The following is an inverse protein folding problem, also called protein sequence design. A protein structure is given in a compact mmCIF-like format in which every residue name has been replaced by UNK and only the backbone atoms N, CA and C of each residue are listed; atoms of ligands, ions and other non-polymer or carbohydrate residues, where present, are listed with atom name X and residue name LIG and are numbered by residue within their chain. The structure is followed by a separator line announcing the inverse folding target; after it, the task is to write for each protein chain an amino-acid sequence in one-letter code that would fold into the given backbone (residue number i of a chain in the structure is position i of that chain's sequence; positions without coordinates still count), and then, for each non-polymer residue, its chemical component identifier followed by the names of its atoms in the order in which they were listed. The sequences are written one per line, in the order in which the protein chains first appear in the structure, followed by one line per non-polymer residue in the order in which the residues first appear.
data_IF_621908352941
#
_entry.id   IF_621908352941
#
_cell.length_a   1.000
_cell.length_b   1.000
_cell.length_c   1.000
_cell.angle_alpha   90.00
_cell.angle_beta   90.00
_cell.angle_gamma   90.00
#
_symmetry.space_group_name_H-M   'P 1'
#
loop_
_entity.id
_entity.type
_entity.pdbx_description
1 polymer ?
#
# COMPACT_ATOMS: atom_id res chain seq x y z
N UNK A 1 -44.36 -9.70 96.25
CA UNK A 1 -44.33 -8.10 95.71
C UNK A 1 -43.04 -8.55 94.33
N UNK A 2 -43.74 -8.53 93.00
CA UNK A 2 -43.24 -9.12 91.87
C UNK A 2 -43.14 -7.68 91.14
N UNK A 3 -42.05 -7.80 90.64
CA UNK A 3 -41.98 -6.65 89.23
C UNK A 3 -40.79 -7.72 88.63
N UNK A 4 -41.08 -8.85 87.69
CA UNK A 4 -40.44 -8.75 85.83
C UNK A 4 -39.02 -8.56 85.66
N UNK A 5 -38.35 -9.11 85.19
CA UNK A 5 -38.52 -10.06 84.18
C UNK A 5 -38.62 -8.60 82.51
N UNK A 6 -37.68 -8.78 81.71
CA UNK A 6 -36.93 -9.58 80.84
C UNK A 6 -35.97 -8.84 80.01
N UNK A 7 -34.98 -9.16 79.39
CA UNK A 7 -34.10 -8.62 78.24
C UNK A 7 -32.99 -9.65 77.76
N UNK A 8 -33.70 -10.12 76.71
CA UNK A 8 -33.01 -11.87 75.82
C UNK A 8 -32.21 -10.80 74.86
N UNK A 9 -30.85 -10.93 74.50
CA UNK A 9 -30.41 -10.77 72.90
C UNK A 9 -30.78 -11.75 72.33
N UNK A 10 -31.51 -11.00 71.19
CA UNK A 10 -32.21 -11.38 69.66
C UNK A 10 -30.92 -10.85 68.88
N UNK A 11 -30.15 -11.85 68.01
CA UNK A 11 -28.96 -11.03 67.12
C UNK A 11 -29.97 -11.19 65.50
N UNK A 12 -29.78 -9.88 65.17
CA UNK A 12 -30.24 -9.95 63.60
C UNK A 12 -29.67 -10.01 63.13
N UNK A 13 -29.96 -10.88 61.86
CA UNK A 13 -29.30 -11.20 60.33
C UNK A 13 -29.97 -9.81 59.32
N UNK A 14 -28.74 -9.27 58.84
CA UNK A 14 -28.99 -8.28 57.80
C UNK A 14 -29.02 -9.42 56.73
N UNK A 15 -29.69 -9.23 55.69
CA UNK A 15 -29.85 -9.85 54.19
C UNK A 15 -29.35 -8.82 53.22
N UNK A 16 -28.78 -8.79 52.68
CA UNK A 16 -27.74 -7.80 51.68
C UNK A 16 -28.94 -8.16 50.36
N UNK A 17 -29.96 -7.73 49.90
CA UNK A 17 -31.07 -8.02 48.79
C UNK A 17 -30.27 -7.25 48.18
N UNK A 18 -29.15 -7.59 47.18
CA UNK A 18 -28.58 -6.77 45.91
C UNK A 18 -29.54 -6.46 44.85
N UNK A 19 -30.06 -5.15 45.22
CA UNK A 19 -30.78 -4.56 43.97
C UNK A 19 -29.66 -4.89 42.13
N UNK A 20 -30.18 -5.27 41.59
CA UNK A 20 -29.55 -4.84 39.85
C UNK A 20 -30.43 -3.74 40.13
N UNK A 21 -30.49 -3.36 40.19
CA UNK A 21 -30.92 -1.52 39.59
C UNK A 21 -30.19 -1.48 37.98
N UNK A 22 -30.14 -2.04 36.89
CA UNK A 22 -30.03 -1.76 35.71
C UNK A 22 -30.22 -0.18 35.58
N UNK A 23 -28.41 0.02 35.41
CA UNK A 23 -28.36 1.67 35.14
C UNK A 23 -28.27 1.97 34.12
N UNK A 24 -29.57 1.41 33.10
CA UNK A 24 -29.80 2.10 31.94
C UNK A 24 -30.07 3.41 31.52
N UNK A 25 -30.15 4.11 32.33
CA UNK A 25 -30.93 5.44 32.36
C UNK A 25 -30.30 6.50 32.50
N UNK A 26 -28.89 6.85 32.42
CA UNK A 26 -28.01 7.45 32.33
C UNK A 26 -26.41 6.72 31.57
N UNK A 27 -26.28 6.68 30.09
CA UNK A 27 -25.81 6.12 29.32
C UNK A 27 -26.15 7.83 28.47
N UNK A 28 -25.81 8.99 28.93
CA UNK A 28 -26.13 10.26 28.55
C UNK A 28 -25.28 9.96 26.89
N UNK A 29 -25.78 10.26 25.92
CA UNK A 29 -25.95 10.07 24.39
C UNK A 29 -24.66 10.56 24.14
N UNK A 30 -23.48 9.46 24.41
CA UNK A 30 -22.31 9.80 23.74
C UNK A 30 -22.03 10.85 22.85
N UNK A 31 -21.97 12.33 22.57
CA UNK A 31 -21.52 12.92 21.33
C UNK A 31 -20.04 12.29 20.38
N UNK A 32 -20.23 12.00 18.90
CA UNK A 32 -19.31 12.28 18.71
C UNK A 32 -18.14 13.52 19.10
N UNK A 33 -17.02 13.26 18.15
CA UNK A 33 -15.69 14.18 18.75
C UNK A 33 -16.35 15.26 17.32
N UNK A 34 -16.25 16.34 18.01
CA UNK A 34 -16.07 17.26 16.63
C UNK A 34 -15.78 17.08 15.61
N UNK A 35 -14.05 16.44 15.72
CA UNK A 35 -13.07 15.88 14.49
C UNK A 35 -13.15 14.77 14.20
N UNK A 36 -14.59 14.27 14.15
CA UNK A 36 -14.74 13.10 13.34
C UNK A 36 -16.16 13.37 12.76
N UNK A 37 -16.98 14.71 12.79
CA UNK A 37 -17.85 14.91 12.02
C UNK A 37 -17.30 15.70 10.23
N UNK A 38 -18.52 15.26 9.52
CA UNK A 38 -18.13 15.65 8.17
C UNK A 38 -18.44 17.26 7.85
N UNK A 39 -17.94 17.69 6.82
CA UNK A 39 -18.02 18.86 6.48
C UNK A 39 -19.54 18.75 4.77
N UNK A 40 -20.57 19.49 5.49
CA UNK A 40 -21.30 19.38 3.95
C UNK A 40 -21.06 21.02 3.47
N UNK A 41 -21.01 20.96 2.03
CA UNK A 41 -20.99 21.73 1.01
C UNK A 41 -22.25 22.10 0.48
N UNK A 42 -22.81 23.23 0.45
CA UNK A 42 -24.06 23.23 0.02
C UNK A 42 -24.19 23.73 -1.34
N UNK A 43 -24.69 23.49 -2.30
CA UNK A 43 -24.77 23.87 -3.59
C UNK A 43 -25.70 24.88 -3.98
N UNK A 44 -26.87 24.84 -3.31
CA UNK A 44 -28.20 25.80 -3.40
C UNK A 44 -28.07 26.86 -2.17
N UNK A 45 -28.74 27.65 -1.62
CA UNK A 45 -29.13 28.23 -1.00
C UNK A 45 -30.05 27.37 0.26
N UNK A 46 -29.30 27.52 1.50
CA UNK A 46 -30.26 26.84 2.41
C UNK A 46 -30.74 27.83 3.89
N UNK A 47 -31.84 27.72 4.24
CA UNK A 47 -32.22 28.05 5.21
C UNK A 47 -31.34 27.34 6.59
N UNK A 48 -31.51 28.48 7.70
CA UNK A 48 -31.28 27.65 8.79
C UNK A 48 -32.40 27.54 9.80
N UNK A 49 -31.80 26.80 11.02
CA UNK A 49 -33.22 26.47 11.90
C UNK A 49 -32.56 26.80 12.96
N UNK A 50 -33.40 27.23 14.60
CA UNK A 50 -32.49 27.06 15.71
C UNK A 50 -32.84 25.61 15.85
N UNK A 51 -33.99 24.80 15.97
CA UNK A 51 -34.01 23.14 16.64
C UNK A 51 -34.23 22.33 15.12
N UNK A 52 -34.38 21.18 15.60
CA UNK A 52 -34.74 19.86 14.51
C UNK A 52 -36.01 19.83 14.31
N UNK A 53 -36.61 20.46 15.08
CA UNK A 53 -38.46 19.88 14.54
C UNK A 53 -38.99 21.42 14.19
N UNK A 54 -38.44 22.65 13.90
CA UNK A 54 -38.75 23.53 13.20
C UNK A 54 -39.76 23.56 11.70
N UNK A 55 -40.54 24.63 11.54
CA UNK A 55 -41.24 24.86 10.89
C UNK A 55 -40.21 25.90 9.21
N UNK A 56 -40.64 25.39 8.18
CA UNK A 56 -40.11 26.61 7.52
C UNK A 56 -40.13 27.87 7.26
N UNK A 57 -41.17 28.26 7.87
CA UNK A 57 -41.41 29.64 8.32
C UNK A 57 -40.20 30.11 9.78
N UNK A 58 -40.21 29.15 10.67
CA UNK A 58 -39.49 29.49 11.58
C UNK A 58 -37.35 29.85 11.26
N UNK A 59 -37.50 29.89 10.24
CA UNK A 59 -35.97 30.05 9.67
C UNK A 59 -35.29 31.26 10.02
N UNK A 60 -34.49 31.18 10.54
CA UNK A 60 -33.37 32.29 11.87
C UNK A 60 -32.14 32.89 10.55
N UNK A 61 -32.41 32.30 9.59
CA UNK A 61 -31.39 33.06 8.39
C UNK A 61 -31.18 32.35 7.47
N UNK A 62 -30.31 32.04 6.36
CA UNK A 62 -29.82 31.22 5.42
C UNK A 62 -28.10 31.13 5.52
N UNK A 63 -27.56 30.32 4.26
CA UNK A 63 -26.30 30.17 4.28
C UNK A 63 -26.26 29.98 2.12
N UNK A 64 -25.26 30.97 1.95
CA UNK A 64 -25.44 31.01 0.84
C UNK A 64 -24.39 29.68 0.39
N UNK A 65 -25.07 29.21 -1.28
CA UNK A 65 -24.92 28.40 -2.17
C UNK A 65 -22.78 28.40 -2.68
N UNK A 66 -22.43 27.07 -2.49
CA UNK A 66 -21.06 27.13 -2.40
C UNK A 66 -20.28 27.22 -1.32
N UNK A 67 -21.16 26.80 -0.10
CA UNK A 67 -20.06 27.51 1.42
C UNK A 67 -19.96 25.80 1.89
N UNK A 68 -19.15 25.31 2.45
CA UNK A 68 -18.80 24.29 3.49
C UNK A 68 -19.46 24.35 4.40
N UNK A 69 -20.00 24.24 5.05
CA UNK A 69 -20.49 23.76 6.82
C UNK A 69 -20.26 22.69 8.10
N UNK A 70 -19.43 23.08 8.69
CA UNK A 70 -18.90 21.30 9.26
C UNK A 70 -20.37 20.79 10.36
N UNK A 71 -19.95 19.42 10.39
CA UNK A 71 -21.74 19.35 10.99
C UNK A 71 -21.04 19.21 12.67
N UNK A 72 -22.21 19.93 13.60
CA UNK A 72 -22.08 19.66 14.92
C UNK A 72 -22.30 18.20 15.35
N UNK A 73 -21.18 18.05 16.72
CA UNK A 73 -21.65 16.91 17.25
C UNK A 73 -23.36 16.32 17.08
N UNK A 74 -23.27 15.20 17.02
CA UNK A 74 -24.14 14.36 17.65
C UNK A 74 -24.06 13.02 17.89
N UNK A 75 -25.10 12.41 18.80
CA UNK A 75 -25.03 11.10 19.04
C UNK A 75 -23.90 9.93 17.98
N UNK A 76 -23.49 9.54 18.95
CA UNK A 76 -22.32 8.43 18.06
C UNK A 76 -23.32 6.92 17.47
N UNK A 77 -24.67 7.00 17.87
CA UNK A 77 -25.39 5.86 16.97
C UNK A 77 -25.99 6.30 16.14
N UNK A 78 -26.23 7.72 15.80
CA UNK A 78 -26.12 8.15 14.61
C UNK A 78 -25.04 8.57 13.27
N UNK A 79 -24.05 8.08 13.81
CA UNK A 79 -23.34 8.98 12.70
C UNK A 79 -23.29 7.74 11.63
N UNK A 80 -23.32 6.28 11.92
CA UNK A 80 -23.28 5.65 10.43
C UNK A 80 -25.04 5.97 9.69
N UNK A 81 -25.73 6.95 10.18
CA UNK A 81 -27.20 6.99 9.66
C UNK A 81 -27.07 8.52 8.87
N UNK A 82 -26.03 9.32 9.12
CA UNK A 82 -26.28 10.90 8.91
C UNK A 82 -26.37 10.99 7.58
N UNK A 83 -26.33 10.10 6.26
CA UNK A 83 -26.42 9.91 4.84
C UNK A 83 -27.95 9.69 4.72
N UNK A 84 -28.76 9.11 5.87
CA UNK A 84 -30.62 9.40 6.05
C UNK A 84 -31.25 10.71 6.77
N UNK A 85 -30.33 10.80 7.22
CA UNK A 85 -30.93 12.06 7.92
C UNK A 85 -31.61 13.15 7.10
N UNK A 86 -32.61 13.62 7.15
CA UNK A 86 -33.06 14.78 6.45
C UNK A 86 -32.77 16.20 6.82
N UNK A 87 -32.66 16.47 8.00
CA UNK A 87 -32.00 17.60 8.90
C UNK A 87 -30.67 17.40 9.68
N UNK A 88 -29.62 18.40 9.17
CA UNK A 88 -28.62 18.10 10.05
C UNK A 88 -28.28 19.18 11.01
N UNK A 89 -27.68 19.03 12.47
CA UNK A 89 -26.94 20.37 12.70
C UNK A 89 -25.83 20.38 12.58
N UNK A 90 -25.32 22.24 11.97
CA UNK A 90 -24.01 22.21 11.89
C UNK A 90 -24.15 23.62 12.42
N UNK A 91 -22.31 23.68 12.53
CA UNK A 91 -22.03 24.72 13.61
C UNK A 91 -21.95 26.32 12.25
N UNK A 92 -22.37 27.18 12.70
CA UNK A 92 -22.71 28.28 12.57
C UNK A 92 -22.36 29.43 13.41
N UNK A 93 -22.02 31.13 12.24
CA UNK A 93 -21.81 32.18 13.49
C UNK A 93 -22.96 32.49 14.69
N UNK A 94 -24.10 31.65 14.30
CA UNK A 94 -24.99 32.03 15.33
C UNK A 94 -24.88 30.58 16.29
N UNK A 95 -24.16 29.62 16.41
CA UNK A 95 -23.87 28.45 17.50
C UNK A 95 -24.57 27.32 16.55
N UNK A 96 -25.42 26.26 17.05
CA UNK A 96 -25.83 25.59 16.64
C UNK A 96 -26.78 26.00 15.79
N UNK A 97 -26.89 25.37 14.41
CA UNK A 97 -28.23 25.61 13.90
C UNK A 97 -28.36 24.20 12.95
N UNK A 98 -29.58 24.07 12.41
CA UNK A 98 -29.91 23.21 11.55
C UNK A 98 -30.20 23.31 10.58
N UNK A 99 -30.31 22.74 9.36
CA UNK A 99 -30.25 22.83 7.50
C UNK A 99 -31.31 21.69 7.19
N UNK A 100 -31.97 21.79 6.54
CA UNK A 100 -32.98 20.53 5.93
C UNK A 100 -32.55 20.29 4.49
N UNK A 101 -31.83 18.89 4.09
CA UNK A 101 -30.91 18.59 3.28
C UNK A 101 -32.12 18.35 1.99
N UNK A 102 -33.44 18.58 2.23
CA UNK A 102 -34.20 18.23 1.32
C UNK A 102 -34.62 19.88 0.75
N UNK A 103 -34.25 20.96 1.50
CA UNK A 103 -34.52 22.36 0.50
C UNK A 103 -34.10 22.57 -0.53
N UNK A 104 -32.58 22.16 -0.79
CA UNK A 104 -31.46 22.29 -1.90
C UNK A 104 -30.37 21.01 -2.02
N UNK A 105 -29.77 20.85 -2.76
CA UNK A 105 -28.37 20.02 -3.49
C UNK A 105 -27.79 20.20 -2.57
N UNK A 106 -27.02 19.36 -2.24
CA UNK A 106 -25.73 19.07 -1.18
C UNK A 106 -24.65 18.30 -1.41
N UNK A 107 -23.53 17.92 -0.96
CA UNK A 107 -22.38 17.29 -1.25
C UNK A 107 -21.60 17.24 0.44
N UNK A 108 -21.51 15.89 0.94
CA UNK A 108 -20.57 15.36 1.88
C UNK A 108 -19.55 15.66 1.44
N UNK A 109 -18.50 16.45 2.32
CA UNK A 109 -17.27 17.05 2.02
C UNK A 109 -16.84 18.55 1.74
N UNK A 110 -15.57 18.94 1.93
CA UNK A 110 -15.45 20.48 2.23
C UNK A 110 -14.87 21.44 0.48
N UNK A 111 -15.53 22.35 0.33
CA UNK A 111 -14.79 23.11 -0.47
C UNK A 111 -13.36 23.62 -0.28
N UNK A 112 -12.67 23.10 -1.38
CA UNK A 112 -11.03 23.68 -0.97
C UNK A 112 -11.11 24.02 -2.21
N UNK A 113 -10.85 26.44 -1.91
CA UNK A 113 -10.71 26.45 -3.27
C UNK A 113 -9.54 26.64 -3.92
N UNK A 114 -8.82 26.32 -4.71
CA UNK A 114 -7.24 26.08 -4.97
C UNK A 114 -7.66 25.89 -6.50
N UNK A 115 -7.02 27.13 -7.63
CA UNK A 115 -6.74 27.28 -8.55
C UNK A 115 -5.30 25.97 -8.78
N UNK A 116 -5.64 25.28 -10.04
CA UNK A 116 -4.86 24.44 -10.61
C UNK A 116 -5.41 24.29 -11.98
N UNK A 117 -4.15 23.78 -12.80
CA UNK A 117 -4.53 23.23 -14.14
C UNK A 117 -4.50 21.73 -14.28
N UNK A 118 -6.29 21.24 -14.96
CA UNK A 118 -6.06 19.68 -15.08
C UNK A 118 -6.09 19.58 -16.55
N UNK A 119 -5.29 18.48 -16.91
CA UNK A 119 -5.24 17.93 -18.89
C UNK A 119 -5.90 17.06 -18.79
N UNK A 120 -7.24 16.78 -19.10
CA UNK A 120 -8.26 16.08 -19.03
C UNK A 120 -7.41 14.89 -20.96
N UNK A 121 -7.77 13.73 -19.87
CA UNK A 121 -7.53 12.76 -21.39
C UNK A 121 -8.42 11.82 -21.38
N UNK A 122 -9.41 11.86 -21.02
CA UNK A 122 -10.71 11.26 -21.34
C UNK A 122 -11.45 11.82 -22.99
N UNK A 123 -11.38 10.74 -23.98
CA UNK A 123 -12.51 11.05 -25.02
C UNK A 123 -13.50 12.50 -24.75
N UNK A 124 -14.62 11.73 -23.71
CA UNK A 124 -15.52 12.22 -23.32
C UNK A 124 -15.88 12.63 -21.87
N UNK A 125 -15.48 13.72 -21.39
CA UNK A 125 -15.05 14.22 -19.48
C UNK A 125 -16.97 14.48 -19.08
N UNK A 126 -18.12 14.22 -19.13
CA UNK A 126 -19.20 14.21 -18.38
C UNK A 126 -19.11 16.12 -17.88
N UNK A 127 -19.58 16.74 -18.02
CA UNK A 127 -19.97 17.93 -17.53
C UNK A 127 -21.45 18.53 -16.61
N UNK A 128 -21.17 18.83 -15.66
CA UNK A 128 -22.11 18.97 -14.52
C UNK A 128 -22.67 20.54 -13.94
N UNK A 129 -23.73 20.86 -14.11
CA UNK A 129 -24.20 22.31 -13.57
C UNK A 129 -23.70 22.44 -12.27
N UNK A 130 -23.86 23.84 -11.62
CA UNK A 130 -23.52 24.13 -10.05
C UNK A 130 -24.36 23.10 -9.15
N UNK A 131 -25.67 22.49 -8.98
CA UNK A 131 -26.21 21.40 -8.57
C UNK A 131 -25.62 19.92 -8.87
N UNK A 132 -24.44 19.90 -9.84
CA UNK A 132 -24.28 18.75 -9.83
C UNK A 132 -25.54 17.87 -11.11
N UNK A 133 -26.16 18.30 -11.48
CA UNK A 133 -27.29 17.95 -12.46
C UNK A 133 -25.87 17.27 -13.41
N UNK A 134 -26.13 15.99 -14.29
CA UNK A 134 -25.77 15.76 -15.67
C UNK A 134 -26.06 16.99 -16.76
N UNK A 135 -25.55 17.27 -17.46
CA UNK A 135 -25.74 18.14 -18.66
C UNK A 135 -25.51 17.00 -19.94
N UNK A 136 -25.71 17.55 -21.16
CA UNK A 136 -25.56 16.93 -22.25
C UNK A 136 -24.23 16.84 -23.23
N UNK A 137 -23.39 17.63 -22.53
CA UNK A 137 -22.41 18.33 -23.26
C UNK A 137 -21.22 17.69 -22.38
N UNK A 138 -20.16 16.89 -23.26
CA UNK A 138 -18.34 16.64 -22.57
C UNK A 138 -17.93 17.63 -23.15
N UNK A 139 -16.73 17.02 -22.64
CA UNK A 139 -15.24 17.68 -22.82
C UNK A 139 -14.57 16.93 -23.54
N UNK A 140 -13.57 16.99 -24.21
CA UNK A 140 -12.90 16.31 -25.16
C UNK A 140 -11.20 16.70 -24.33
N UNK A 141 -10.41 15.29 -24.50
CA UNK A 141 -8.74 16.07 -23.65
C UNK A 141 -8.69 17.46 -24.34
N UNK A 142 -7.94 17.64 -23.08
CA UNK A 142 -7.65 19.28 -23.13
C UNK A 142 -7.39 19.64 -21.74
N UNK A 143 -6.71 20.35 -21.53
CA UNK A 143 -6.43 21.78 -20.48
C UNK A 143 -7.43 22.34 -20.18
N UNK A 144 -7.78 22.06 -18.77
CA UNK A 144 -8.69 22.78 -17.71
C UNK A 144 -8.26 24.00 -16.69
N UNK A 145 -8.90 24.88 -16.42
CA UNK A 145 -8.63 26.30 -14.69
C UNK A 145 -9.66 25.29 -14.08
N UNK A 146 -9.78 24.51 -13.43
CA UNK A 146 -10.01 23.99 -12.04
C UNK A 146 -9.77 25.15 -10.86
N UNK A 147 -10.97 26.02 -9.95
CA UNK A 147 -10.80 26.82 -9.25
C UNK A 147 -11.04 26.22 -7.55
N UNK A 148 -11.56 25.23 -7.75
CA UNK A 148 -12.10 24.72 -6.53
C UNK A 148 -12.43 23.08 -6.65
N UNK A 149 -12.06 22.48 -5.38
CA UNK A 149 -12.72 20.65 -5.31
C UNK A 149 -13.25 20.75 -4.15
N UNK A 150 -14.16 19.18 -4.60
CA UNK A 150 -14.26 18.74 -3.05
C UNK A 150 -14.55 17.20 -3.35
N UNK A 151 -13.66 16.85 -1.97
CA UNK A 151 -13.59 15.67 -1.85
C UNK A 151 -15.13 14.20 -1.83
N UNK A 152 -15.40 13.73 -2.62
CA UNK A 152 -16.69 13.28 -2.76
C UNK A 152 -16.72 11.34 -2.23
N UNK A 153 -15.89 11.85 -1.12
CA UNK A 153 -16.21 10.77 -0.21
C UNK A 153 -17.68 10.34 0.97
N UNK A 154 -18.42 9.45 0.48
CA UNK A 154 -19.21 9.00 1.59
C UNK A 154 -18.84 9.16 3.08
N UNK A 155 -19.25 10.03 4.07
CA UNK A 155 -19.04 9.93 5.77
C UNK A 155 -18.79 8.50 5.62
N UNK A 156 -17.85 8.34 6.68
CA UNK A 156 -16.65 7.45 7.31
C UNK A 156 -17.05 5.88 6.38
N UNK A 157 -17.13 6.17 5.02
CA UNK A 157 -16.68 5.11 3.80
C UNK A 157 -15.13 5.82 3.79
N UNK A 158 -14.23 4.72 4.37
CA UNK A 158 -12.54 5.57 3.42
C UNK A 158 -12.77 6.05 2.12
N UNK A 159 -12.22 6.99 1.74
CA UNK A 159 -11.77 7.17 0.73
C UNK A 159 -10.79 6.25 0.26
N UNK A 160 -11.32 4.84 -0.08
CA UNK A 160 -10.39 3.61 -0.51
C UNK A 160 -9.71 3.72 -1.09
N UNK A 161 -8.85 4.82 -1.77
CA UNK A 161 -7.55 4.77 -2.33
C UNK A 161 -6.63 6.45 -2.50
N UNK A 162 -5.59 6.17 -2.01
CA UNK A 162 -4.89 7.61 -2.47
C UNK A 162 -4.94 8.29 -3.74
N UNK A 163 -6.41 7.88 -4.78
CA UNK A 163 -6.91 8.80 -5.73
C UNK A 163 -7.31 9.61 -5.54
N UNK A 164 -7.57 10.85 -6.27
CA UNK A 164 -8.68 11.97 -6.70
C UNK A 164 -9.91 10.97 -7.43
N UNK A 165 -10.35 9.86 -7.55
CA UNK A 165 -11.39 9.52 -7.88
C UNK A 165 -12.59 9.75 -7.68
N UNK A 166 -12.59 10.17 -6.49
CA UNK A 166 -13.88 11.04 -5.72
C UNK A 166 -13.68 12.36 -5.79
N UNK A 167 -13.20 12.84 -6.27
CA UNK A 167 -12.77 14.28 -6.25
C UNK A 167 -13.99 14.82 -7.30
N UNK A 168 -14.58 15.79 -7.08
CA UNK A 168 -15.27 16.79 -8.19
C UNK A 168 -14.15 18.49 -8.40
N UNK A 169 -14.15 18.65 -9.20
CA UNK A 169 -14.04 20.04 -9.73
C UNK A 169 -14.60 20.94 -10.53
N UNK A 170 -14.24 22.25 -9.46
CA UNK A 170 -14.88 23.01 -10.50
C UNK A 170 -14.25 23.62 -11.55
N UNK A 171 -14.73 24.05 -12.41
CA UNK A 171 -13.92 24.39 -13.77
C UNK A 171 -14.56 25.61 -13.92
N UNK A 172 -14.05 26.44 -14.98
CA UNK A 172 -14.55 27.92 -15.06
C UNK A 172 -14.20 27.83 -16.95
N UNK A 173 -15.77 27.32 -17.34
CA UNK A 173 -15.89 27.34 -18.93
C UNK A 173 -15.73 29.11 -19.39
N UNK A 174 -15.29 29.03 -20.32
CA UNK A 174 -15.70 30.43 -21.25
C UNK A 174 -17.05 30.95 -21.75
N UNK A 175 -17.45 29.44 -22.07
CA UNK A 175 -19.07 29.76 -22.52
C UNK A 175 -20.44 29.62 -21.83
N UNK A 176 -20.09 28.71 -20.76
CA UNK A 176 -21.48 28.37 -19.61
C UNK A 176 -20.96 28.67 -18.46
N UNK A 177 -19.96 29.56 -18.30
CA UNK A 177 -19.60 29.72 -16.84
C UNK A 177 -19.25 28.59 -16.04
N UNK A 178 -19.17 28.56 -14.51
CA UNK A 178 -19.16 27.40 -13.91
C UNK A 178 -19.63 26.06 -13.76
N UNK A 179 -18.41 25.26 -13.66
CA UNK A 179 -18.88 23.80 -13.89
C UNK A 179 -18.42 22.82 -13.40
N UNK A 180 -19.04 21.51 -12.71
CA UNK A 180 -18.51 20.79 -12.24
C UNK A 180 -18.26 19.50 -12.84
N UNK A 181 -16.73 19.14 -12.71
CA UNK A 181 -16.48 17.53 -13.73
C UNK A 181 -16.32 16.91 -12.65
N UNK A 182 -16.26 15.55 -12.98
CA UNK A 182 -15.07 14.13 -12.31
C UNK A 182 -14.34 13.26 -13.29
N UNK A 183 -13.46 13.90 -13.88
CA UNK A 183 -12.42 12.82 -14.65
C UNK A 183 -12.10 11.78 -13.48
N UNK A 184 -11.98 10.79 -14.20
CA UNK A 184 -11.97 9.71 -14.14
C UNK A 184 -10.39 9.46 -14.15
N UNK A 185 -9.97 9.90 -15.74
CA UNK A 185 -8.61 10.33 -15.68
C UNK A 185 -8.25 11.62 -16.02
N UNK A 186 -7.01 12.01 -15.70
CA UNK A 186 -6.51 13.34 -16.17
C UNK A 186 -4.65 13.05 -15.56
N UNK A 187 -3.98 14.17 -15.86
CA UNK A 187 -2.42 13.99 -16.22
C UNK A 187 -1.96 13.93 -14.82
N UNK A 188 -2.36 15.07 -14.22
CA UNK A 188 -2.10 15.11 -12.68
C UNK A 188 -2.38 14.38 -12.18
N UNK A 189 -3.07 13.28 -12.31
CA UNK A 189 -3.41 12.11 -11.08
C UNK A 189 -2.33 11.26 -11.05
N UNK A 190 -1.64 10.82 -12.02
CA UNK A 190 -0.08 10.13 -12.11
C UNK A 190 0.64 10.76 -11.33
N UNK A 191 0.80 11.38 -9.99
CA UNK A 191 1.77 11.66 -9.10
C UNK A 191 2.99 10.01 -8.48
N UNK A 192 4.06 10.16 -9.28
CA UNK A 192 5.04 9.42 -8.88
C UNK A 192 5.14 10.01 -7.65
N UNK A 193 5.60 8.90 -6.80
CA UNK A 193 6.79 9.08 -5.63
C UNK A 193 8.22 8.83 -6.11
N UNK A 194 9.09 9.80 -5.43
CA UNK A 194 10.62 9.48 -5.55
C UNK A 194 11.07 8.12 -5.55
N UNK A 195 11.63 7.30 -5.98
CA UNK A 195 12.18 6.19 -5.76
C UNK A 195 14.52 6.27 -5.82
N UNK A 196 14.87 5.68 -5.44
CA UNK A 196 15.90 5.72 -5.57
C UNK A 196 16.75 4.69 -6.49
N UNK A 197 16.26 3.24 -6.13
CA UNK A 197 16.57 1.94 -6.50
C UNK A 197 16.42 2.38 -8.18
N UNK A 198 17.42 0.85 -8.45
CA UNK A 198 17.30 0.67 -10.03
C UNK A 198 16.05 -0.26 -9.97
N UNK A 199 15.55 -0.25 -11.65
CA UNK A 199 14.62 -1.48 -11.82
C UNK A 199 15.12 -2.46 -13.04
N UNK A 200 14.99 -3.76 -12.80
CA UNK A 200 15.13 -4.75 -14.22
C UNK A 200 13.60 -4.92 -14.81
N UNK A 201 14.28 -4.53 -16.16
CA UNK A 201 13.20 -4.87 -17.23
C UNK A 201 13.73 -6.06 -17.78
N UNK A 202 12.73 -7.15 -17.82
CA UNK A 202 12.84 -8.29 -18.12
C UNK A 202 12.66 -8.93 -19.74
N UNK A 203 11.35 -7.89 -19.86
CA UNK A 203 11.16 -8.09 -21.22
C UNK A 203 10.96 -6.89 -21.79
N UNK A 204 11.16 -6.76 -23.27
CA UNK A 204 10.45 -5.84 -23.95
C UNK A 204 9.38 -5.04 -23.55
N UNK A 205 9.64 -3.39 -22.90
CA UNK A 205 8.09 -2.68 -22.33
C UNK A 205 8.13 -1.56 -22.94
N UNK A 206 6.67 -1.63 -23.47
CA UNK A 206 6.29 -0.41 -24.06
C UNK A 206 6.54 1.32 -23.44
N UNK A 207 6.60 2.10 -23.94
CA UNK A 207 6.04 3.51 -23.16
C UNK A 207 5.41 4.17 -23.14
N UNK A 208 4.77 4.74 -22.25
CA UNK A 208 3.17 5.55 -22.06
C UNK A 208 3.45 7.20 -22.23
N UNK A 209 3.20 7.92 -22.35
CA UNK A 209 2.72 9.08 -21.87
C UNK A 209 2.26 9.32 -20.57
N UNK A 210 1.07 8.69 -19.76
CA UNK A 210 0.65 8.47 -19.00
C UNK A 210 -0.10 7.50 -18.65
N UNK A 211 0.11 6.94 -17.17
CA UNK A 211 -0.33 5.67 -16.46
C UNK A 211 -1.84 4.83 -17.30
N UNK A 212 -1.51 3.71 -17.24
CA UNK A 212 -2.71 3.04 -17.88
C UNK A 212 -3.20 4.14 -19.57
N UNK A 213 -2.71 4.64 -20.08
CA UNK A 213 -3.02 5.02 -21.37
C UNK A 213 -2.89 4.20 -22.58
N UNK A 214 -3.03 4.15 -23.73
CA UNK A 214 -2.57 3.62 -24.65
C UNK A 214 -0.66 3.88 -24.79
N UNK A 215 -0.04 2.23 -25.18
CA UNK A 215 1.06 2.38 -25.76
C UNK A 215 1.41 3.77 -26.65
N UNK A 216 2.63 4.34 -26.55
CA UNK A 216 2.90 5.11 -27.70
C UNK A 216 3.43 4.13 -28.82
N UNK A 217 3.06 4.26 -30.17
CA UNK A 217 3.36 3.62 -31.19
C UNK A 217 4.51 4.02 -32.01
N UNK A 218 5.13 5.34 -31.87
CA UNK A 218 6.06 6.24 -32.53
C UNK A 218 7.24 6.42 -31.98
N UNK A 219 7.73 5.66 -30.52
CA UNK A 219 8.67 5.42 -29.36
C UNK A 219 8.74 4.19 -30.08
N UNK A 220 10.47 4.16 -29.64
CA UNK A 220 11.20 2.55 -29.73
C UNK A 220 10.24 2.03 -28.06
N UNK A 221 10.26 0.89 -27.87
CA UNK A 221 10.30 0.00 -26.68
C UNK A 221 11.32 -0.44 -25.95
N UNK A 222 11.09 -0.43 -24.72
CA UNK A 222 12.69 -0.65 -24.21
C UNK A 222 12.89 -1.98 -24.05
N UNK A 223 14.58 -2.71 -24.83
CA UNK A 223 15.08 -3.53 -24.52
C UNK A 223 15.14 -4.07 -23.20
N UNK A 224 15.08 -5.35 -22.79
CA UNK A 224 15.44 -6.00 -21.35
C UNK A 224 16.77 -5.26 -20.78
N UNK A 225 16.66 -4.71 -19.52
CA UNK A 225 17.58 -3.91 -18.88
C UNK A 225 17.69 -3.62 -17.29
N UNK A 226 18.59 -3.08 -16.79
CA UNK A 226 18.32 -2.52 -15.37
C UNK A 226 18.80 -0.88 -16.00
N UNK A 227 17.38 -0.19 -15.00
CA UNK A 227 17.50 1.33 -15.37
C UNK A 227 16.93 2.48 -14.16
N UNK A 228 17.34 3.39 -13.94
CA UNK A 228 17.05 4.28 -12.84
C UNK A 228 15.76 5.05 -13.10
N UNK A 229 14.51 5.08 -12.50
CA UNK A 229 13.60 5.65 -12.83
C UNK A 229 13.55 6.58 -12.13
N UNK A 230 12.71 7.97 -12.03
CA UNK A 230 12.65 9.28 -11.79
C UNK A 230 11.39 8.97 -10.57
N UNK A 231 10.90 8.23 -10.77
CA UNK A 231 9.36 8.23 -9.94
C UNK A 231 9.03 6.72 -10.27
N UNK A 232 7.90 6.65 -8.46
CA UNK A 232 7.40 5.47 -9.08
C UNK A 232 5.30 5.82 -8.47
N UNK A 233 4.85 4.94 -9.57
CA UNK A 233 2.82 5.14 -9.22
C UNK A 233 2.68 3.63 -9.04
N UNK A 234 2.13 3.79 -7.87
CA UNK A 234 1.08 2.50 -7.34
C UNK A 234 -0.10 2.58 -7.44
N UNK A 235 -0.80 2.03 -8.36
CA UNK A 235 -1.91 1.47 -8.06
C UNK A 235 -2.99 0.53 -7.37
N UNK A 236 -3.59 0.47 -5.80
CA UNK A 236 -4.16 -0.32 -5.11
C UNK A 236 -5.21 -0.53 -5.77
N UNK A 237 -5.59 -1.59 -6.55
CA UNK A 237 -6.95 -2.03 -6.65
C UNK A 237 -7.41 -3.44 -5.73
N UNK A 238 -8.50 -3.16 -5.66
CA UNK A 238 -8.87 -4.37 -4.47
C UNK A 238 -8.72 -6.02 -4.88
N UNK A 239 -9.40 -5.92 -5.49
CA UNK A 239 -10.08 -7.26 -6.50
C UNK A 239 -8.69 -7.65 -7.41
N UNK A 240 -7.90 -6.69 -7.94
CA UNK A 240 -6.82 -7.13 -8.76
C UNK A 240 -5.55 -6.73 -8.45
N UNK A 241 -4.33 -7.19 -8.40
CA UNK A 241 -3.02 -6.84 -8.40
C UNK A 241 -2.81 -5.70 -8.22
N UNK A 242 -1.66 -5.23 -7.23
CA UNK A 242 -1.32 -3.61 -7.68
C UNK A 242 -0.65 -3.60 -8.86
N UNK A 243 -1.14 -2.38 -9.87
CA UNK A 243 -0.41 -1.72 -10.92
C UNK A 243 0.36 -0.89 -10.83
N UNK A 244 1.90 -1.41 -10.95
CA UNK A 244 3.22 -0.40 -10.56
C UNK A 244 3.76 0.02 -12.02
N UNK A 245 3.79 1.20 -11.77
CA UNK A 245 4.58 1.93 -12.68
C UNK A 245 5.79 3.18 -12.47
N UNK A 246 6.63 3.03 -13.64
CA UNK A 246 8.22 3.38 -13.44
C UNK A 246 7.99 4.69 -14.39
N UNK A 247 8.48 5.97 -13.92
CA UNK A 247 9.06 7.23 -14.81
C UNK A 247 9.89 7.26 -15.16
N UNK A 248 10.80 7.28 -16.32
CA UNK A 248 11.62 6.96 -16.77
C UNK A 248 12.43 8.09 -17.82
N UNK A 249 13.15 8.30 -18.18
CA UNK A 249 14.03 9.44 -18.99
C UNK A 249 14.34 8.85 -20.44
N UNK A 250 13.69 9.00 -21.33
CA UNK A 250 13.85 8.35 -22.47
C UNK A 250 14.47 9.10 -23.62
N UNK A 251 14.91 9.34 -24.73
CA UNK A 251 15.35 10.46 -25.78
C UNK A 251 13.97 11.44 -26.30
N UNK A 252 12.80 10.94 -26.31
CA UNK A 252 11.81 12.01 -26.66
C UNK A 252 11.04 12.55 -24.97
N UNK A 253 11.96 12.10 -23.94
CA UNK A 253 11.88 13.21 -22.55
C UNK A 253 11.15 11.68 -21.80
N UNK A 254 10.46 12.48 -20.53
CA UNK A 254 9.83 11.43 -19.74
C UNK A 254 8.27 10.23 -20.19
N UNK A 255 8.63 9.08 -19.67
CA UNK A 255 7.83 8.09 -19.87
C UNK A 255 7.62 7.35 -18.86
N UNK A 256 6.43 6.78 -18.97
CA UNK A 256 6.01 5.60 -17.98
C UNK A 256 5.77 4.41 -18.56
N UNK A 257 6.37 3.85 -18.00
CA UNK A 257 6.73 1.88 -18.35
C UNK A 257 5.74 1.15 -16.83
N UNK A 258 4.95 0.18 -17.45
CA UNK A 258 4.58 -0.48 -16.70
C UNK A 258 5.64 -1.57 -15.96
N UNK A 259 5.24 -1.91 -14.76
CA UNK A 259 6.47 -2.61 -14.04
C UNK A 259 5.73 -4.30 -14.60
N UNK A 260 7.09 -5.50 -14.63
CA UNK A 260 6.28 -6.46 -15.15
C UNK A 260 5.41 -7.29 -13.43
N UNK A 261 4.19 -7.75 -14.40
CA UNK A 261 3.36 -8.39 -13.22
C UNK A 261 3.92 -9.09 -12.50
N UNK A 262 4.68 -10.03 -12.52
CA UNK A 262 5.53 -10.65 -11.13
C UNK A 262 6.50 -10.48 -10.17
N UNK A 263 5.98 -9.16 -10.50
CA UNK A 263 6.85 -8.51 -9.50
C UNK A 263 6.14 -7.65 -8.36
N UNK A 264 4.82 -8.22 -8.62
CA UNK A 264 3.47 -7.44 -7.77
C UNK A 264 3.86 -5.84 -7.44
N UNK A 265 4.44 -5.67 -6.00
CA UNK A 265 4.72 -3.90 -5.49
C UNK A 265 5.76 -3.46 -6.71
N UNK A 266 6.58 -4.31 -7.29
CA UNK A 266 8.12 -3.90 -8.04
C UNK A 266 8.81 -4.37 -7.48
N UNK A 267 10.30 -4.37 -8.17
CA UNK A 267 11.55 -4.71 -7.32
C UNK A 267 12.58 -3.83 -7.65
N UNK A 268 13.31 -3.50 -6.47
CA UNK A 268 14.25 -2.90 -6.30
C UNK A 268 15.27 -3.26 -6.39
N UNK A 269 16.58 -2.98 -7.18
CA UNK A 269 17.96 -3.85 -7.63
C UNK A 269 18.91 -2.63 -7.42
N UNK A 270 20.31 -3.25 -6.71
CA UNK A 270 21.50 -2.47 -6.84
C UNK A 270 21.96 -3.30 -8.06
N UNK A 271 22.17 -1.88 -8.98
CA UNK A 271 23.13 -1.72 -10.39
C UNK A 271 24.76 -3.05 -10.00
N UNK A 272 24.75 -3.37 -10.90
CA UNK A 272 26.33 -4.35 -10.81
C UNK A 272 26.51 -4.88 -12.85
N UNK A 273 27.58 -4.80 -12.23
CA UNK A 273 28.61 -5.29 -13.54
C UNK A 273 29.60 -6.41 -13.35
N UNK A 274 28.77 -7.50 -13.09
CA UNK A 274 29.67 -9.08 -12.70
C UNK A 274 29.79 -10.24 -13.42
N UNK A 275 30.23 -11.00 -13.92
CA UNK A 275 30.31 -11.94 -14.80
C UNK A 275 30.30 -13.12 -13.74
N UNK A 276 29.22 -13.90 -13.53
CA UNK A 276 28.84 -14.86 -12.35
C UNK A 276 29.20 -16.28 -13.16
N UNK A 277 30.10 -16.76 -12.52
CA UNK A 277 30.55 -18.41 -12.85
C UNK A 277 29.61 -19.32 -11.98
N UNK A 278 28.50 -20.05 -13.09
CA UNK A 278 27.63 -21.02 -12.04
C UNK A 278 28.61 -22.39 -12.84
N UNK A 279 29.33 -23.03 -11.96
CA UNK A 279 29.67 -24.68 -12.73
C UNK A 279 28.62 -25.81 -12.82
N UNK A 280 27.64 -25.65 -12.14
CA UNK A 280 26.83 -26.58 -11.92
C UNK A 280 25.77 -26.77 -13.15
N UNK A 281 24.64 -27.16 -13.21
CA UNK A 281 23.54 -27.12 -14.14
C UNK A 281 22.35 -26.08 -13.13
N UNK A 282 21.55 -25.23 -13.75
CA UNK A 282 20.86 -24.39 -12.79
C UNK A 282 19.48 -23.69 -13.46
N UNK A 283 18.83 -23.16 -12.87
CA UNK A 283 17.51 -22.53 -13.50
C UNK A 283 17.45 -21.16 -13.65
N UNK A 284 16.81 -20.63 -14.97
CA UNK A 284 16.33 -19.48 -14.47
C UNK A 284 14.88 -19.23 -13.81
N UNK A 285 14.63 -18.00 -12.93
CA UNK A 285 13.36 -17.88 -12.40
C UNK A 285 12.92 -16.26 -13.18
N UNK A 286 11.32 -16.00 -12.99
CA UNK A 286 10.71 -15.29 -13.46
C UNK A 286 11.21 -14.15 -12.26
N UNK A 287 10.98 -14.15 -11.31
CA UNK A 287 11.09 -13.36 -9.86
C UNK A 287 12.08 -13.91 -9.12
N UNK A 288 13.05 -13.02 -8.09
CA UNK A 288 13.89 -13.51 -6.90
C UNK A 288 13.34 -14.10 -5.70
N UNK A 289 12.71 -15.21 -6.30
CA UNK A 289 12.08 -16.28 -5.80
C UNK A 289 11.83 -17.88 -6.07
N UNK A 290 12.14 -18.50 -5.63
CA UNK A 290 12.52 -20.16 -6.02
C UNK A 290 10.93 -20.33 -5.88
N UNK A 291 9.60 -19.92 -6.29
CA UNK A 291 8.12 -20.32 -6.05
C UNK A 291 8.23 -20.41 -7.77
N UNK A 292 8.76 -19.33 -8.33
CA UNK A 292 8.27 -19.49 -9.95
C UNK A 292 9.29 -19.53 -10.73
N UNK A 293 10.32 -20.65 -10.70
CA UNK A 293 11.63 -21.47 -11.91
C UNK A 293 10.56 -21.35 -13.14
N UNK A 294 10.73 -20.62 -13.96
CA UNK A 294 10.34 -20.69 -14.95
C UNK A 294 11.00 -21.54 -16.84
N UNK A 295 12.15 -21.95 -16.51
CA UNK A 295 13.14 -22.39 -17.39
C UNK A 295 13.44 -24.18 -17.13
N UNK A 296 14.04 -24.12 -18.58
CA UNK A 296 14.25 -25.35 -18.23
C UNK A 296 15.69 -25.29 -17.62
N UNK A 297 16.73 -26.60 -17.04
CA UNK A 297 17.55 -26.39 -16.41
C UNK A 297 19.08 -26.17 -17.60
N UNK A 298 19.64 -25.17 -17.35
CA UNK A 298 20.64 -24.81 -17.98
C UNK A 298 22.13 -25.65 -17.36
N UNK A 299 22.67 -25.21 -18.82
CA UNK A 299 23.73 -26.36 -18.58
C UNK A 299 24.93 -25.22 -17.69
N UNK A 300 25.90 -25.88 -16.74
CA UNK A 300 27.11 -24.94 -16.41
C UNK A 300 27.73 -23.88 -17.43
N UNK A 301 27.77 -22.05 -16.98
CA UNK A 301 28.43 -21.32 -17.98
C UNK A 301 28.49 -20.08 -16.84
N UNK A 302 29.35 -19.22 -17.44
CA UNK A 302 29.56 -17.73 -16.72
C UNK A 302 28.22 -16.99 -17.40
N UNK A 303 27.64 -15.98 -16.42
CA UNK A 303 26.52 -15.28 -16.88
C UNK A 303 27.02 -14.03 -16.39
N UNK A 304 26.37 -12.97 -17.25
CA UNK A 304 26.17 -11.43 -17.21
C UNK A 304 25.82 -11.04 -16.47
N UNK A 305 25.76 -10.62 -14.95
CA UNK A 305 24.69 -10.29 -13.80
C UNK A 305 24.58 -8.10 -14.04
N UNK A 306 23.48 -7.76 -14.89
CA UNK A 306 23.60 -6.16 -14.21
C UNK A 306 22.79 -5.90 -12.99
N UNK A 307 22.01 -6.63 -12.04
CA UNK A 307 21.36 -6.23 -11.11
C UNK A 307 21.42 -7.52 -9.99
N UNK A 308 21.23 -6.44 -9.11
CA UNK A 308 21.64 -7.57 -7.32
C UNK A 308 20.36 -7.12 -6.33
N UNK A 309 19.54 -8.15 -5.99
CA UNK A 309 18.98 -8.14 -4.84
C UNK A 309 19.25 -9.68 -3.97
N UNK A 310 19.29 -9.23 -2.62
CA UNK A 310 19.98 -9.99 -1.52
C UNK A 310 21.23 -11.21 -2.71
N UNK A 311 20.59 -12.15 -2.55
CA UNK A 311 21.13 -13.56 -3.05
C UNK A 311 21.16 -13.91 -4.73
N UNK A 312 20.09 -12.59 -5.20
CA UNK A 312 19.42 -13.04 -6.58
C UNK A 312 20.33 -12.14 -7.45
N UNK A 313 20.45 -12.68 -8.87
CA UNK A 313 21.25 -11.58 -10.06
C UNK A 313 20.27 -11.68 -10.72
N UNK A 314 20.16 -10.60 -11.30
CA UNK A 314 19.20 -10.59 -12.73
C UNK A 314 20.34 -10.17 -14.09
N UNK A 315 20.56 -11.39 -14.87
CA UNK A 315 20.65 -11.24 -16.24
C UNK A 315 20.13 -11.00 -17.52
N UNK A 316 21.07 -10.64 -18.64
CA UNK A 316 20.04 -11.03 -19.65
C UNK A 316 20.42 -12.42 -19.99
N UNK A 317 19.68 -13.34 -20.88
CA UNK A 317 19.92 -14.78 -21.32
C UNK A 317 20.37 -14.23 -22.77
N UNK A 318 20.19 -15.30 -23.35
CA UNK A 318 20.92 -16.10 -24.36
C UNK A 318 19.87 -15.01 -25.54
N UNK A 319 18.57 -15.19 -25.37
CA UNK A 319 17.39 -14.78 -26.21
C UNK A 319 16.96 -13.00 -26.00
N UNK A 320 18.05 -12.71 -24.95
CA UNK A 320 17.54 -11.37 -24.76
C UNK A 320 16.48 -11.00 -23.79
N UNK A 321 16.05 -12.00 -22.85
CA UNK A 321 15.20 -11.97 -21.96
C UNK A 321 15.99 -11.48 -20.24
N UNK A 322 15.53 -10.75 -19.66
CA UNK A 322 15.77 -10.95 -18.25
C UNK A 322 15.23 -11.56 -17.58
N UNK A 323 16.16 -12.27 -16.38
CA UNK A 323 16.14 -13.14 -16.03
C UNK A 323 16.58 -13.16 -14.46
N UNK A 324 16.40 -14.32 -13.58
CA UNK A 324 17.05 -14.25 -12.25
C UNK A 324 18.03 -15.31 -12.08
N UNK A 325 19.04 -15.20 -11.25
CA UNK A 325 19.76 -16.82 -11.55
C UNK A 325 20.06 -16.03 -9.36
N UNK A 326 20.24 -17.77 -8.43
CA UNK A 326 21.05 -17.40 -7.62
C UNK A 326 22.16 -18.28 -7.46
N UNK A 327 23.30 -18.22 -7.82
CA UNK A 327 24.42 -18.79 -8.15
C UNK A 327 24.38 -19.36 -6.40
N UNK A 328 24.58 -19.58 -5.66
CA UNK A 328 24.84 -19.41 -4.26
C UNK A 328 23.60 -20.14 -3.89
N UNK A 329 22.71 -20.90 -3.84
CA UNK A 329 21.54 -21.91 -4.05
C UNK A 329 22.12 -22.77 -4.99
N UNK A 330 22.53 -22.58 -6.29
CA UNK A 330 22.51 -23.24 -7.37
C UNK A 330 23.43 -24.47 -6.79
N UNK A 331 24.57 -23.79 -6.23
CA UNK A 331 25.87 -24.76 -6.16
C UNK A 331 26.26 -25.33 -5.00
N UNK A 332 25.37 -24.49 -4.33
CA UNK A 332 24.96 -25.00 -2.50
C UNK A 332 24.59 -26.57 -2.80
N UNK A 333 23.31 -26.92 -3.53
CA UNK A 333 22.45 -27.85 -3.68
C UNK A 333 22.99 -29.33 -4.37
N UNK A 334 24.32 -28.58 -4.70
CA UNK A 334 25.25 -29.70 -5.25
C UNK A 334 26.48 -30.54 -4.24
N UNK A 335 26.59 -29.73 -3.27
CA UNK A 335 27.22 -29.63 -2.04
C UNK A 335 26.44 -31.46 -1.70
N UNK A 336 27.18 -31.97 -1.47
CA UNK A 336 26.99 -33.51 -0.90
C UNK A 336 27.56 -33.89 0.38
N UNK A 337 28.94 -33.31 1.07
CA UNK A 337 29.81 -33.77 2.07
C UNK A 337 30.30 -34.66 1.68
N UNK A 338 30.93 -34.92 -0.12
CA UNK A 338 31.63 -36.07 -0.15
C UNK A 338 33.17 -34.59 -0.82
N UNK A 339 34.28 -34.86 0.24
CA UNK A 339 35.45 -33.85 0.06
C UNK A 339 35.66 -33.82 -1.72
N UNK A 340 35.77 -34.45 -2.08
CA UNK A 340 36.31 -35.00 -4.34
C UNK A 340 35.71 -34.12 -4.54
N UNK A 341 34.56 -34.61 -4.29
CA UNK A 341 33.22 -33.95 -5.23
C UNK A 341 33.04 -32.21 -5.26
N UNK A 342 33.02 -31.90 -3.89
CA UNK A 342 32.73 -30.88 -3.60
C UNK A 342 33.85 -29.90 -3.32
N UNK A 343 35.29 -30.27 -3.75
CA UNK A 343 36.24 -29.63 -4.03
C UNK A 343 36.34 -28.89 -5.35
N UNK A 344 35.64 -29.54 -6.20
CA UNK A 344 35.06 -29.15 -7.60
C UNK A 344 34.23 -27.59 -7.73
N UNK A 345 33.71 -27.29 -6.64
CA UNK A 345 32.45 -25.97 -6.39
C UNK A 345 33.42 -25.80 -5.52
N UNK A 346 34.52 -25.66 -5.23
CA UNK A 346 35.44 -24.98 -4.33
C UNK A 346 35.52 -25.06 -2.96
N UNK A 347 34.81 -26.07 -2.49
CA UNK A 347 34.96 -26.30 -0.88
C UNK A 347 36.34 -26.72 -0.61
N UNK A 348 37.07 -26.34 0.39
CA UNK A 348 38.60 -26.24 0.83
C UNK A 348 38.64 -27.41 2.34
N UNK A 349 39.56 -27.74 2.56
CA UNK A 349 39.69 -28.49 3.61
C UNK A 349 40.33 -26.78 4.54
N UNK A 350 39.67 -27.14 5.82
CA UNK A 350 39.82 -26.67 7.24
C UNK A 350 40.32 -27.06 8.42
N UNK A 351 40.81 -26.06 9.47
CA UNK A 351 41.08 -26.79 10.48
C UNK A 351 41.03 -25.35 11.06
N UNK A 352 40.21 -24.67 11.32
CA UNK A 352 39.79 -23.28 11.89
C UNK A 352 38.72 -23.61 12.74
N UNK A 353 38.90 -23.16 14.00
CA UNK A 353 38.27 -23.08 15.65
C UNK A 353 36.97 -21.63 15.32
N UNK A 354 35.99 -22.60 15.26
CA UNK A 354 34.60 -21.49 15.69
C UNK A 354 34.44 -21.43 16.91
N UNK A 355 33.90 -19.98 17.59
CA UNK A 355 33.28 -20.27 18.22
C UNK A 355 31.55 -19.76 17.76
N UNK A 356 30.62 -20.77 18.38
CA UNK A 356 29.59 -21.10 18.24
C UNK A 356 28.21 -20.63 19.07
N UNK A 357 27.46 -19.84 18.93
CA UNK A 357 26.30 -19.26 20.11
C UNK A 357 25.10 -19.65 19.21
N UNK A 358 23.89 -18.62 19.69
CA UNK A 358 22.44 -18.93 19.50
C UNK A 358 21.96 -18.45 18.75
N UNK A 359 23.02 -17.58 17.82
CA UNK A 359 22.94 -16.87 16.81
C UNK A 359 23.76 -17.53 15.52
N UNK A 360 24.54 -18.47 15.99
CA UNK A 360 25.07 -19.20 14.46
C UNK A 360 23.96 -20.64 14.12
N UNK A 361 23.84 -20.68 12.97
CA UNK A 361 22.97 -21.27 12.18
C UNK A 361 23.51 -22.97 11.11
N UNK A 362 23.12 -23.38 11.31
CA UNK A 362 23.28 -24.74 11.09
C UNK A 362 22.37 -25.16 9.96
N UNK A 363 22.61 -25.72 8.85
CA UNK A 363 21.93 -26.34 7.65
C UNK A 363 22.74 -27.88 7.20
N UNK A 364 21.79 -28.60 6.27
CA UNK A 364 22.29 -29.59 5.66
C UNK A 364 23.09 -29.01 4.35
N UNK A 365 22.68 -27.87 3.73
CA UNK A 365 23.47 -27.76 2.89
C UNK A 365 23.98 -25.96 3.20
N UNK A 366 24.74 -25.76 2.55
CA UNK A 366 25.64 -24.35 3.14
C UNK A 366 24.36 -23.01 2.30
N UNK A 367 23.74 -23.26 2.60
CA UNK A 367 22.77 -22.06 2.39
C UNK A 367 21.64 -21.40 3.00
N UNK A 368 21.17 -20.48 3.27
CA UNK A 368 19.83 -20.13 4.28
C UNK A 368 18.94 -19.15 3.34
N UNK A 369 17.75 -19.68 3.13
CA UNK A 369 16.82 -18.71 3.10
C UNK A 369 15.16 -19.24 3.53
N UNK A 370 14.47 -18.40 3.20
CA UNK A 370 13.06 -18.69 4.22
C UNK A 370 12.39 -19.95 4.46
N UNK A 371 12.70 -20.27 3.40
CA UNK A 371 12.12 -21.83 3.04
C UNK A 371 13.23 -23.43 4.13
N UNK A 372 14.43 -22.63 4.29
CA UNK A 372 15.34 -23.40 5.16
C UNK A 372 15.32 -23.56 6.55
N UNK A 373 14.76 -22.01 6.62
CA UNK A 373 14.60 -21.45 7.97
C UNK A 373 13.63 -22.60 9.42
N UNK A 374 12.99 -23.20 8.64
CA UNK A 374 12.14 -24.22 9.56
C UNK A 374 12.99 -25.43 9.72
N UNK A 375 14.03 -25.60 9.71
CA UNK A 375 14.76 -26.86 9.94
C UNK A 375 16.07 -26.35 10.53
N UNK A 376 16.10 -24.95 11.26
CA UNK A 376 17.49 -24.49 11.74
C UNK A 376 17.87 -24.88 12.80
N UNK A 377 19.10 -25.42 13.27
CA UNK A 377 19.57 -25.91 14.04
C UNK A 377 20.62 -25.01 15.01
N UNK A 378 20.37 -24.21 16.14
CA UNK A 378 20.80 -23.67 17.04
C UNK A 378 22.05 -23.99 17.96
N UNK A 379 22.94 -23.37 18.00
CA UNK A 379 23.66 -23.71 19.12
C UNK A 379 23.90 -23.12 20.75
N UNK A 380 24.42 -24.22 21.53
CA UNK A 380 24.80 -23.10 23.26
C UNK A 380 26.24 -22.77 22.40
N UNK A 381 26.08 -22.35 23.68
CA UNK A 381 27.92 -21.43 23.02
C UNK A 381 28.97 -22.32 23.60
N UNK A 382 29.61 -22.81 22.47
CA UNK A 382 30.58 -23.62 22.10
C UNK A 382 31.88 -23.40 20.94
N UNK A 383 33.16 -24.13 21.43
CA UNK A 383 34.11 -23.94 20.43
C UNK A 383 34.34 -25.56 19.56
N UNK A 384 34.37 -24.77 18.20
CA UNK A 384 34.25 -26.32 17.60
C UNK A 384 35.33 -26.03 16.53
N UNK A 385 36.37 -27.13 16.09
CA UNK A 385 37.13 -27.05 14.75
C UNK A 385 36.09 -27.51 13.64
N UNK A 386 36.20 -26.56 12.18
CA UNK A 386 35.87 -26.80 11.04
C UNK A 386 36.20 -27.90 10.22
N UNK A 387 36.31 -29.10 9.46
CA UNK A 387 36.91 -30.05 8.81
C UNK A 387 37.25 -29.33 7.83
N UNK A 388 36.26 -28.28 7.29
CA UNK A 388 35.71 -27.49 5.89
C UNK A 388 35.54 -26.54 6.06
N UNK A 389 35.64 -25.14 4.46
CA UNK A 389 34.71 -24.07 4.86
C UNK A 389 34.69 -23.43 3.33
N UNK A 390 33.86 -23.24 2.70
CA UNK A 390 33.29 -23.17 1.13
C UNK A 390 33.10 -21.31 1.33
N UNK A 391 33.42 -20.62 0.48
CA UNK A 391 33.37 -19.21 0.34
C UNK A 391 31.60 -19.22 -0.61
N UNK A 392 30.86 -18.78 -0.40
CA UNK A 392 29.49 -18.78 -1.04
C UNK A 392 29.99 -17.50 -2.51
N UNK A 393 28.86 -17.53 -3.58
CA UNK A 393 29.34 -17.24 -4.90
C UNK A 393 28.59 -14.92 -4.16
N UNK A 394 28.26 -15.05 -2.86
CA UNK A 394 27.26 -14.07 -2.53
C UNK A 394 28.63 -13.42 -1.38
N UNK A 395 29.69 -14.08 -1.24
CA UNK A 395 30.55 -13.73 -0.10
C UNK A 395 30.56 -13.85 1.20
N UNK A 396 29.67 -15.35 1.27
CA UNK A 396 29.02 -15.70 2.58
C UNK A 396 30.47 -16.95 3.42
N UNK A 397 30.82 -16.79 3.91
CA UNK A 397 31.86 -18.40 4.42
C UNK A 397 30.79 -19.13 5.07
N UNK A 398 30.77 -20.79 4.54
CA UNK A 398 30.13 -21.58 5.48
C UNK A 398 31.14 -22.51 5.91
N UNK A 399 31.22 -22.80 7.39
CA UNK A 399 31.90 -24.21 8.06
C UNK A 399 31.32 -25.40 7.88
N UNK A 400 31.81 -26.83 7.22
CA UNK A 400 31.19 -27.51 7.71
C UNK A 400 31.76 -28.75 9.09
N UNK A 401 31.05 -29.09 9.80
CA UNK A 401 31.36 -29.28 11.03
C UNK A 401 30.84 -30.44 11.17
N UNK A 402 31.20 -31.85 12.53
CA UNK A 402 30.42 -32.56 12.66
C UNK A 402 29.50 -32.55 14.15
N UNK A 403 28.29 -32.85 14.11
CA UNK A 403 27.41 -31.94 14.91
C UNK A 403 26.53 -33.44 15.44
N UNK A 404 25.86 -33.59 16.85
CA UNK A 404 25.26 -34.59 17.25
C UNK A 404 23.72 -35.07 16.45
N UNK A 405 23.67 -34.68 15.23
CA UNK A 405 23.03 -34.43 14.32
C UNK A 405 23.73 -35.43 13.09
N UNK A 406 24.51 -35.44 13.03
CA UNK A 406 25.46 -35.63 11.81
C UNK A 406 26.07 -34.15 11.55
N UNK A 407 26.66 -34.57 10.25
CA UNK A 407 27.62 -33.25 9.75
C UNK A 407 26.58 -32.04 8.90
N UNK A 408 27.03 -30.68 9.52
CA UNK A 408 26.07 -29.76 9.22
C UNK A 408 27.10 -29.13 8.73
N UNK A 409 26.86 -27.52 7.87
CA UNK A 409 27.25 -26.42 7.47
C UNK A 409 26.36 -25.22 8.36
N UNK A 410 27.60 -24.82 8.42
CA UNK A 410 27.52 -23.22 9.59
C UNK A 410 28.07 -22.31 9.13
N UNK A 411 26.95 -21.20 9.82
CA UNK A 411 27.06 -19.56 9.02
C UNK A 411 28.06 -19.48 10.53
N UNK A 412 28.77 -19.13 11.31
CA UNK A 412 29.00 -18.43 12.08
C UNK A 412 28.61 -16.94 12.32
N UNK A 413 27.58 -16.41 13.29
CA UNK A 413 27.51 -15.05 13.47
C UNK A 413 27.88 -14.09 14.74
#
# INVERSE_FOLDING_TARGET
MKKRLTLLLAACLTVWAGTFHTSHAEEQQRLADSTDMPYVTLLDDFKIYPTEETRPDEAIGSISAMQSVHMAPIPIDRLLYIMNMEKIPVETWLGIAWINLKEGSYKYGHLTHKEQTLNLLEANTPIYDLQMKSTDITLSPQKVEAIASIDACEPYTPCRTNGDWYKWYLIRTSWSGQKWIRPDHYAEKYIGNPIEGMVPIAEENTVYLYPFERPLNDEPKLAPQVLKPKAKYTEYSRMAPPSVWYQIETAQGLRWIQADKSYGLGVEVTPVDLQQSIPVPFHYYQTPSFYYAKSIEQSPQTVHAIGKIDHWYFVIDNDGKGQWVNPSKEIASRITGDYDEDAKLGVKLSGESLELNESSIAFDIPYADEETMNGVMNFAPQTVIASRSWLSPNGETWYYIHTWQGAKWVLPK
#
